data_IF_534217312646
#
_entry.id   IF_534217312646
#
_cell.length_a   1.000
_cell.length_b   1.000
_cell.length_c   1.000
_cell.angle_alpha   90.00
_cell.angle_beta   90.00
_cell.angle_gamma   90.00
#
_symmetry.space_group_name_H-M   'P 1'
#
loop_
_entity.id
_entity.type
_entity.pdbx_description
1 polymer ?
#
# COMPACT_ATOMS: atom_id res chain seq x y z
N UNK A 1 5.99 13.67 -27.47
CA UNK A 1 4.82 14.00 -26.65
C UNK A 1 4.35 12.76 -26.02
N UNK A 2 4.66 12.33 -25.04
CA UNK A 2 5.04 11.07 -24.22
C UNK A 2 3.34 10.91 -24.07
N UNK A 3 3.20 9.44 -24.38
CA UNK A 3 1.71 9.40 -24.24
C UNK A 3 1.30 9.36 -22.75
N UNK A 4 0.36 10.37 -22.45
CA UNK A 4 -0.15 9.74 -20.98
C UNK A 4 -1.13 8.67 -21.32
N UNK A 5 -0.02 7.60 -20.15
CA UNK A 5 -0.62 6.03 -19.97
C UNK A 5 -1.71 6.18 -18.85
N UNK A 6 -2.82 6.10 -19.80
CA UNK A 6 -4.29 5.74 -18.80
C UNK A 6 -3.78 4.57 -18.23
N UNK A 7 -4.82 4.35 -17.29
CA UNK A 7 -4.93 3.10 -16.12
C UNK A 7 -6.03 1.99 -16.90
N UNK A 8 -5.20 1.20 -17.56
CA UNK A 8 -6.37 -0.13 -18.61
C UNK A 8 -7.66 -0.16 -17.80
N UNK A 9 -8.74 0.12 -18.11
CA UNK A 9 -10.13 -0.30 -17.57
C UNK A 9 -10.58 -1.43 -17.38
N UNK A 10 -10.32 -2.74 -17.80
CA UNK A 10 -9.77 -4.04 -17.88
C UNK A 10 -9.26 -4.42 -16.06
N UNK A 11 -8.47 -3.18 -15.55
CA UNK A 11 -7.65 -3.60 -14.29
C UNK A 11 -8.71 -3.28 -12.96
N UNK A 12 -9.43 -1.81 -13.97
CA UNK A 12 -10.30 -1.54 -12.81
C UNK A 12 -11.55 -2.19 -12.33
N UNK A 13 -12.10 -3.21 -13.49
CA UNK A 13 -13.56 -3.70 -13.74
C UNK A 13 -12.87 -5.27 -12.87
N UNK A 14 -11.84 -5.99 -13.33
CA UNK A 14 -11.35 -6.80 -12.71
C UNK A 14 -11.22 -7.02 -11.01
N UNK A 15 -10.36 -5.51 -10.74
CA UNK A 15 -10.31 -5.57 -9.28
C UNK A 15 -11.25 -5.11 -8.41
N UNK A 16 -12.21 -4.38 -9.15
CA UNK A 16 -13.93 -4.02 -8.35
C UNK A 16 -14.73 -4.93 -8.34
N UNK A 17 -14.75 -6.18 -9.27
CA UNK A 17 -15.31 -7.72 -9.10
C UNK A 17 -14.69 -8.52 -8.25
N UNK A 18 -13.70 -8.62 -8.35
CA UNK A 18 -13.07 -9.19 -6.80
C UNK A 18 -12.94 -8.76 -6.04
N UNK A 19 -13.20 -7.50 -5.54
CA UNK A 19 -13.06 -6.88 -4.01
C UNK A 19 -14.41 -7.15 -4.06
N UNK A 20 -15.39 -7.04 -4.74
CA UNK A 20 -16.86 -6.56 -4.61
C UNK A 20 -17.42 -8.48 -4.22
N UNK A 21 -16.55 -9.41 -4.45
CA UNK A 21 -17.01 -11.04 -4.03
C UNK A 21 -16.69 -11.30 -2.94
N UNK A 22 -15.51 -10.69 -2.54
CA UNK A 22 -14.48 -11.45 -1.26
C UNK A 22 -14.80 -10.27 0.10
N UNK A 23 -14.77 -9.33 0.15
CA UNK A 23 -14.49 -8.51 0.67
C UNK A 23 -16.13 -8.03 1.33
N UNK A 24 -16.71 -9.25 2.21
CA UNK A 24 -18.00 -8.88 2.47
C UNK A 24 -17.45 -8.05 3.99
N UNK A 25 -18.71 -7.79 4.82
CA UNK A 25 -18.68 -7.18 6.10
C UNK A 25 -18.12 -8.29 6.96
N UNK A 26 -18.49 -9.99 6.76
CA UNK A 26 -18.25 -10.93 7.70
C UNK A 26 -16.57 -11.35 7.86
N UNK A 27 -16.34 -11.40 6.41
CA UNK A 27 -14.65 -11.54 6.43
C UNK A 27 -13.83 -10.39 6.51
N UNK A 28 -14.17 -9.16 6.25
CA UNK A 28 -13.71 -8.03 6.93
C UNK A 28 -13.35 -7.72 8.70
N UNK A 29 -14.53 -8.04 9.47
CA UNK A 29 -14.77 -8.09 10.55
C UNK A 29 -13.59 -9.64 11.04
N UNK A 30 -14.16 -10.32 10.47
CA UNK A 30 -12.64 -11.63 11.23
C UNK A 30 -11.35 -11.16 10.84
N UNK A 31 -10.79 -10.49 9.09
CA UNK A 31 -9.47 -10.07 9.37
C UNK A 31 -9.04 -9.23 10.51
N UNK A 32 -9.92 -8.09 10.76
CA UNK A 32 -9.88 -7.02 12.06
C UNK A 32 -9.39 -7.85 13.53
N UNK A 33 -10.60 -9.32 13.47
CA UNK A 33 -10.23 -9.72 14.84
C UNK A 33 -9.12 -10.62 14.83
N UNK A 34 -8.95 -10.97 13.86
CA UNK A 34 -7.60 -12.34 13.68
C UNK A 34 -6.01 -11.26 13.41
N UNK A 35 -6.47 -10.41 12.80
CA UNK A 35 -4.79 -9.87 12.11
C UNK A 35 -4.68 -10.81 10.87
N UNK A 36 -5.48 -11.60 10.17
CA UNK A 36 -5.05 -12.00 9.32
C UNK A 36 -6.55 -12.12 7.58
N UNK A 37 -6.04 -11.81 6.68
CA UNK A 37 -7.13 -12.16 5.91
C UNK A 37 -6.60 -13.19 4.44
N UNK A 38 -5.89 -14.18 5.05
CA UNK A 38 -5.44 -14.83 4.11
C UNK A 38 -6.63 -15.29 2.94
N UNK A 39 -7.39 -15.66 2.90
CA UNK A 39 -8.43 -16.18 1.65
C UNK A 39 -8.43 -15.09 0.40
N UNK A 40 -8.67 -13.66 1.41
CA UNK A 40 -8.99 -12.27 0.61
C UNK A 40 -7.20 -11.85 -0.20
N UNK A 41 -6.48 -12.13 0.78
CA UNK A 41 -4.70 -12.25 0.05
C UNK A 41 -5.00 -12.95 -1.22
N UNK A 42 -4.98 -14.56 -0.82
CA UNK A 42 -4.28 -15.72 -1.46
C UNK A 42 -5.52 -15.45 -3.01
N UNK A 43 -6.78 -14.88 -3.01
CA UNK A 43 -7.24 -14.45 -4.28
C UNK A 43 -6.75 -13.44 -5.14
N UNK A 44 -6.80 -12.74 -4.15
CA UNK A 44 -5.82 -11.21 -4.77
C UNK A 44 -4.57 -11.81 -5.72
N UNK A 45 -3.79 -12.30 -4.39
CA UNK A 45 -2.27 -12.69 -5.45
C UNK A 45 -2.15 -13.70 -6.38
N UNK A 46 -3.57 -14.45 -6.55
CA UNK A 46 -3.82 -15.10 -7.59
C UNK A 46 -4.08 -14.21 -9.36
N UNK A 47 -4.25 -13.03 -9.05
CA UNK A 47 -4.51 -12.20 -10.46
C UNK A 47 -2.82 -11.84 -10.55
N UNK A 48 -2.30 -11.27 -10.12
CA UNK A 48 -1.21 -11.39 -10.14
C UNK A 48 -0.87 -9.65 -10.35
N UNK A 49 -2.22 -9.16 -9.21
CA UNK A 49 -2.11 -7.70 -8.84
C UNK A 49 -0.79 -7.41 -7.85
N UNK A 50 -0.94 -7.99 -6.73
CA UNK A 50 0.33 -7.44 -5.97
C UNK A 50 1.35 -7.09 -6.92
N UNK A 51 1.83 -7.71 -8.03
CA UNK A 51 3.07 -7.42 -8.57
C UNK A 51 2.95 -6.41 -9.51
N UNK A 52 1.95 -5.98 -10.00
CA UNK A 52 0.93 -5.35 -11.22
C UNK A 52 2.40 -4.35 -11.83
N UNK A 53 2.91 -3.28 -11.06
CA UNK A 53 3.85 -2.37 -11.59
C UNK A 53 5.40 -2.66 -11.47
N UNK A 54 5.65 -3.92 -10.59
CA UNK A 54 6.73 -4.68 -11.14
C UNK A 54 7.48 -4.96 -12.22
N UNK A 55 8.30 -5.17 -12.66
CA UNK A 55 8.92 -5.61 -14.55
C UNK A 55 8.92 -7.13 -13.99
N UNK A 56 8.86 -7.81 -15.33
CA UNK A 56 8.72 -8.90 -15.40
C UNK A 56 10.32 -10.14 -15.26
N UNK A 57 11.21 -9.32 -15.71
CA UNK A 57 12.98 -9.78 -15.43
C UNK A 57 13.04 -10.13 -13.93
N UNK A 58 11.66 -9.55 -13.02
CA UNK A 58 11.90 -9.77 -11.78
C UNK A 58 10.90 -10.31 -10.69
N UNK A 59 9.85 -10.96 -11.67
CA UNK A 59 9.04 -11.75 -11.56
C UNK A 59 8.00 -11.05 -11.14
N UNK A 60 7.59 -9.87 -12.24
CA UNK A 60 6.39 -9.16 -11.69
C UNK A 60 5.44 -9.14 -13.05
N UNK A 61 4.34 -8.11 -13.23
CA UNK A 61 3.70 -8.71 -14.40
C UNK A 61 3.69 -6.87 -15.19
N UNK A 62 4.69 -6.28 -14.86
CA UNK A 62 5.31 -5.23 -16.29
C UNK A 62 4.54 -4.25 -16.20
N UNK A 63 3.18 -4.01 -15.62
CA UNK A 63 2.22 -2.76 -15.65
C UNK A 63 3.09 -1.70 -15.18
N UNK A 64 1.84 -0.72 -15.44
CA UNK A 64 2.06 0.71 -15.06
C UNK A 64 2.16 0.82 -13.28
N UNK A 65 2.57 1.69 -12.83
CA UNK A 65 2.38 2.45 -11.51
C UNK A 65 1.05 3.02 -11.34
N UNK A 66 0.54 3.55 -12.28
CA UNK A 66 -0.90 4.08 -12.41
C UNK A 66 -2.07 3.00 -12.34
N UNK A 67 -1.35 1.79 -12.83
CA UNK A 67 -2.79 0.58 -12.42
C UNK A 67 -2.45 0.07 -11.29
N UNK A 68 -1.38 -0.50 -10.63
CA UNK A 68 -0.96 -0.31 -9.58
C UNK A 68 -1.64 0.94 -8.06
N UNK A 69 -1.77 2.19 -8.83
CA UNK A 69 -2.73 2.91 -7.79
C UNK A 69 -3.77 2.76 -7.74
N UNK A 70 -4.72 2.11 -8.94
CA UNK A 70 -6.03 2.26 -8.83
C UNK A 70 -6.29 1.02 -8.22
N UNK A 71 -5.57 -0.34 -8.78
CA UNK A 71 -5.71 -0.96 -7.54
C UNK A 71 -5.77 -0.58 -5.97
N UNK A 72 -5.26 -0.46 -5.80
CA UNK A 72 -4.96 0.19 -4.35
C UNK A 72 -6.15 1.33 -4.10
N UNK A 73 -6.62 1.87 -5.05
CA UNK A 73 -7.93 2.92 -5.02
C UNK A 73 -8.96 1.89 -4.21
N UNK A 74 -9.14 0.96 -5.42
CA UNK A 74 -10.08 -0.18 -5.38
C UNK A 74 -9.80 -1.20 -3.81
N UNK A 75 -8.65 -1.51 -3.61
CA UNK A 75 -8.18 -2.12 -2.07
C UNK A 75 -8.95 -1.06 -1.00
N UNK A 76 -8.56 0.34 -0.53
CA UNK A 76 -9.62 1.29 0.00
C UNK A 76 -10.79 1.33 -0.13
N UNK A 77 -11.37 1.30 -1.19
CA UNK A 77 -12.99 1.43 -1.49
C UNK A 77 -13.71 0.18 -0.86
N UNK A 78 -13.56 -0.79 -1.09
CA UNK A 78 -13.73 -2.20 -0.43
C UNK A 78 -13.47 -2.68 0.67
N UNK A 79 -12.41 -1.61 1.48
CA UNK A 79 -12.11 -1.62 2.60
C UNK A 79 -11.16 -3.17 2.60
N UNK A 80 -10.39 -3.53 1.59
CA UNK A 80 -9.70 -4.55 1.54
C UNK A 80 -8.49 -4.43 2.86
N UNK A 81 -8.58 -5.66 3.69
CA UNK A 81 -7.88 -5.60 5.11
C UNK A 81 -6.23 -6.66 4.47
N UNK A 82 -5.51 -6.08 3.91
CA UNK A 82 -4.44 -6.98 3.20
C UNK A 82 -3.34 -5.50 2.55
N UNK A 83 -1.89 -6.38 2.53
CA UNK A 83 -0.71 -5.28 2.43
C UNK A 83 -0.72 -5.13 0.77
N UNK A 84 -1.09 -4.67 0.33
CA UNK A 84 -1.23 -4.26 -0.97
C UNK A 84 -0.10 -3.85 -1.39
N UNK A 85 -0.26 -2.48 -0.91
CA UNK A 85 0.63 -1.30 -1.06
C UNK A 85 2.14 -1.71 -0.25
N UNK A 86 2.17 -2.85 0.57
CA UNK A 86 3.52 -2.84 1.20
C UNK A 86 4.31 -4.05 0.43
N UNK A 87 3.46 -4.89 -0.04
CA UNK A 87 4.22 -5.69 -0.96
C UNK A 87 4.49 -5.40 -2.26
N UNK A 88 3.18 -4.97 -3.25
CA UNK A 88 3.99 -4.61 -4.27
C UNK A 88 4.66 -2.99 -4.31
N UNK A 89 3.87 -2.25 -4.35
CA UNK A 89 4.37 -0.97 -4.27
C UNK A 89 5.60 -0.17 -4.04
N UNK A 90 5.47 -0.84 -2.91
CA UNK A 90 6.90 -0.52 -1.78
C UNK A 90 7.86 -1.24 -2.04
N UNK A 91 7.96 -2.70 -1.64
CA UNK A 91 8.08 -3.91 -1.53
C UNK A 91 9.04 -4.24 -2.41
N UNK A 92 8.15 -4.19 -3.33
CA UNK A 92 8.79 -5.27 -5.01
C UNK A 92 9.19 -4.26 -5.57
N UNK A 93 8.62 -3.24 -5.91
CA UNK A 93 9.74 -1.52 -6.02
C UNK A 93 11.55 -1.82 -5.40
N UNK A 94 11.33 -1.31 -4.30
CA UNK A 94 12.59 -1.92 -3.89
C UNK A 94 13.39 -2.92 -4.47
N UNK A 95 12.55 -4.36 -4.19
CA UNK A 95 14.06 -5.44 -4.31
C UNK A 95 14.19 -5.22 -6.08
N UNK A 96 12.84 -4.56 -6.63
CA UNK A 96 13.39 -4.53 -8.24
C UNK A 96 14.47 -3.52 -8.56
N UNK A 97 14.22 -2.99 -8.03
CA UNK A 97 15.14 -1.48 -8.43
C UNK A 97 16.67 -1.50 -7.43
N UNK A 98 16.93 -2.72 -6.61
CA UNK A 98 17.99 -3.25 -6.46
C UNK A 98 18.58 -4.71 -6.94
N UNK A 99 17.46 -4.85 -7.46
CA UNK A 99 18.15 -6.72 -8.83
C UNK A 99 18.12 -7.59 -7.85
N UNK A 100 16.94 -7.34 -7.05
CA UNK A 100 16.64 -8.85 -6.30
C UNK A 100 15.44 -9.27 -6.83
N UNK A 101 15.24 -10.60 -6.63
CA UNK A 101 14.32 -11.40 -6.97
C UNK A 101 12.49 -11.02 -6.16
N UNK A 102 11.66 -11.07 -6.50
CA UNK A 102 10.75 -10.73 -5.51
C UNK A 102 10.43 -12.45 -4.85
N UNK A 103 10.35 -12.42 -3.88
CA UNK A 103 9.26 -13.32 -2.71
C UNK A 103 8.16 -13.55 -3.66
N UNK A 104 7.63 -15.35 -3.51
CA UNK A 104 6.72 -15.69 -3.68
C UNK A 104 5.09 -15.09 -2.82
N UNK A 105 5.48 -14.96 -1.35
CA UNK A 105 4.41 -14.30 -0.80
C UNK A 105 3.93 -12.67 -0.82
N UNK A 106 3.74 -12.54 0.93
CA UNK A 106 3.79 -10.58 1.73
C UNK A 106 5.32 -10.89 1.85
N UNK A 107 5.64 -9.32 1.30
CA UNK A 107 6.43 -8.43 1.49
C UNK A 107 6.03 -7.35 2.19
N UNK A 108 6.75 -6.98 3.75
CA UNK A 108 6.62 -5.92 3.84
C UNK A 108 7.98 -4.65 3.95
N UNK A 109 7.63 -3.75 3.90
CA UNK A 109 8.33 -2.41 4.66
C UNK A 109 8.34 -1.87 5.75
N UNK A 110 9.76 -1.37 6.22
CA UNK A 110 10.48 -0.92 7.35
C UNK A 110 10.01 0.40 6.56
N UNK A 111 8.66 1.40 7.56
CA UNK A 111 8.25 2.71 6.89
C UNK A 111 9.55 3.66 7.09
N UNK A 112 10.39 3.98 7.79
CA UNK A 112 11.03 5.03 8.54
C UNK A 112 12.56 4.51 7.71
N UNK A 113 12.56 3.48 7.26
CA UNK A 113 13.79 2.96 6.85
C UNK A 113 14.30 2.61 8.06
N UNK A 114 15.83 2.73 7.75
CA UNK A 114 17.28 2.62 8.48
C UNK A 114 17.08 3.76 9.68
N UNK A 115 16.68 4.74 9.69
CA UNK A 115 16.92 5.62 10.71
C UNK A 115 16.72 5.14 12.13
N UNK A 116 16.44 4.25 12.31
CA UNK A 116 16.67 4.00 14.26
C UNK A 116 17.11 2.93 13.63
N UNK A 117 18.04 2.27 13.10
CA UNK A 117 18.27 0.68 13.32
C UNK A 117 20.40 1.42 13.11
N UNK A 118 20.54 0.47 13.90
CA UNK A 118 22.48 0.14 13.61
C UNK A 118 22.76 -0.59 12.68
N UNK A 119 22.86 0.04 11.67
CA UNK A 119 23.62 -1.03 10.23
C UNK A 119 25.31 -1.33 10.54
N UNK A 120 25.35 -2.51 10.19
CA UNK A 120 26.97 -3.19 10.44
C UNK A 120 26.82 -3.75 9.08
N UNK A 121 27.93 -3.41 8.60
CA UNK A 121 28.53 -4.11 7.42
C UNK A 121 29.89 -5.07 7.82
N UNK A 122 29.77 -5.99 7.40
CA UNK A 122 30.95 -7.13 7.45
C UNK A 122 31.07 -7.74 6.46
N UNK A 123 31.86 -7.48 5.10
CA UNK A 123 32.05 -7.76 3.54
C UNK A 123 30.85 -7.44 3.05
N UNK A 124 30.28 -8.65 2.40
CA UNK A 124 29.46 -8.43 1.29
C UNK A 124 27.69 -8.55 2.34
N UNK A 125 27.79 -8.75 3.53
CA UNK A 125 26.58 -8.97 4.63
C UNK A 125 26.47 -7.99 5.29
N UNK A 126 25.18 -7.73 5.37
CA UNK A 126 24.53 -6.18 6.32
C UNK A 126 23.82 -7.28 7.88
N UNK A 127 23.94 -6.58 9.08
CA UNK A 127 23.27 -6.97 9.80
C UNK A 127 22.77 -5.23 10.67
N UNK A 128 21.16 -5.67 10.92
CA UNK A 128 20.52 -4.84 11.44
C UNK A 128 19.61 -5.46 12.90
N UNK A 129 20.15 -3.98 13.79
CA UNK A 129 20.51 -4.20 15.06
C UNK A 129 19.00 -3.02 15.60
N UNK A 130 18.27 -2.91 16.53
CA UNK A 130 17.36 -2.00 16.80
C UNK A 130 16.15 -2.03 16.69
N UNK A 131 15.06 -1.46 16.89
CA UNK A 131 13.46 -1.38 16.96
C UNK A 131 13.08 -0.30 15.36
N UNK A 132 12.25 -1.25 14.57
CA UNK A 132 11.16 -0.96 13.68
C UNK A 132 9.57 -1.21 14.36
N UNK A 133 9.24 0.76 14.15
CA UNK A 133 7.94 0.49 14.95
C UNK A 133 6.89 0.82 13.92
N UNK A 134 5.59 0.30 14.30
CA UNK A 134 4.71 0.31 13.24
C UNK A 134 4.91 -0.24 11.92
N UNK A 135 5.58 -1.43 11.46
CA UNK A 135 5.69 -2.41 10.60
C UNK A 135 4.82 -3.24 10.32
N UNK A 136 3.69 -2.23 8.64
CA UNK A 136 2.57 -3.14 8.20
C UNK A 136 2.91 -4.95 8.43
N UNK A 137 2.19 -5.51 8.66
CA UNK A 137 1.51 -7.05 8.25
C UNK A 137 2.92 -8.10 8.69
N UNK A 138 3.89 -7.26 9.67
CA UNK A 138 5.24 -7.83 9.53
C UNK A 138 4.66 -9.76 10.31
N UNK A 139 3.89 -9.64 11.43
CA UNK A 139 3.98 -11.03 11.17
C UNK A 139 2.96 -11.93 10.34
N UNK A 140 2.81 -11.66 9.13
CA UNK A 140 3.02 -13.12 8.75
C UNK A 140 3.49 -12.03 7.05
N UNK A 141 4.36 -11.78 6.96
CA UNK A 141 5.08 -11.29 5.98
C UNK A 141 6.40 -12.29 5.87
N UNK A 142 6.95 -12.75 4.48
CA UNK A 142 8.02 -13.72 4.06
C UNK A 142 9.15 -13.11 4.45
N UNK A 143 9.10 -11.45 4.40
CA UNK A 143 10.41 -10.73 4.11
C UNK A 143 9.77 -9.33 4.52
N UNK A 144 11.10 -8.88 5.44
CA UNK A 144 10.63 -7.27 5.73
C UNK A 144 12.01 -6.57 5.10
N UNK A 145 11.30 -5.68 3.91
CA UNK A 145 12.31 -4.80 3.20
C UNK A 145 12.89 -3.59 3.87
N UNK A 146 13.78 -3.65 4.16
CA UNK A 146 14.70 -1.89 4.91
C UNK A 146 15.19 -1.39 3.45
N UNK A 147 14.66 -0.30 3.45
CA UNK A 147 16.14 0.83 2.75
C UNK A 147 17.02 1.79 4.22
N UNK A 148 18.34 1.24 3.21
CA UNK A 148 19.58 1.78 4.43
C UNK A 148 20.46 2.20 3.53
N UNK A 149 20.52 3.49 4.44
CA UNK A 149 21.54 4.39 3.84
C UNK A 149 22.89 4.08 4.17
N UNK A 150 24.00 4.06 3.75
CA UNK A 150 25.29 3.71 4.14
C UNK A 150 26.28 3.92 3.20
N UNK A 151 27.43 5.04 3.78
CA UNK A 151 28.29 5.39 2.91
C UNK A 151 27.89 5.85 2.00
N UNK A 152 26.96 7.26 1.65
CA UNK A 152 26.52 8.14 0.84
C UNK A 152 25.62 6.73 -0.38
N UNK A 153 25.32 5.63 0.04
CA UNK A 153 24.54 4.94 -0.85
C UNK A 153 23.11 4.26 -0.24
N UNK A 154 22.58 4.20 -1.26
CA UNK A 154 21.25 3.53 -0.55
C UNK A 154 21.29 2.02 -1.17
N UNK A 155 20.68 0.61 -0.16
CA UNK A 155 20.76 -0.39 -0.14
C UNK A 155 19.40 -0.98 0.22
N UNK A 156 18.99 -1.79 -0.59
CA UNK A 156 17.56 -2.46 -0.17
C UNK A 156 18.19 -3.49 0.49
N UNK A 157 18.01 -3.93 1.83
CA UNK A 157 17.72 -5.09 2.61
C UNK A 157 16.52 -5.46 2.82
N UNK A 158 16.64 -7.00 2.95
CA UNK A 158 16.03 -7.74 2.89
C UNK A 158 16.08 -8.92 4.09
N UNK A 159 15.07 -9.21 5.03
CA UNK A 159 15.12 -9.39 6.54
C UNK A 159 14.44 -10.43 6.82
N UNK A 160 14.71 -11.53 7.32
CA UNK A 160 14.09 -13.30 7.05
C UNK A 160 13.14 -12.57 8.50
N UNK A 161 11.79 -12.83 8.64
CA UNK A 161 11.08 -12.06 10.06
C UNK A 161 11.30 -13.18 11.19
N UNK A 162 11.72 -14.27 10.66
CA UNK A 162 12.10 -15.25 11.83
C UNK A 162 13.12 -15.34 12.65
N UNK A 163 13.94 -14.62 11.82
CA UNK A 163 15.18 -13.75 12.58
C UNK A 163 15.14 -12.43 13.60
N UNK A 164 13.89 -12.24 13.54
CA UNK A 164 13.32 -11.10 14.47
C UNK A 164 12.43 -11.16 15.30
N UNK A 165 12.08 -10.58 16.41
CA UNK A 165 10.71 -10.93 17.77
C UNK A 165 10.24 -9.63 17.45
N UNK A 166 8.87 -9.84 16.87
CA UNK A 166 7.75 -9.05 16.69
C UNK A 166 6.83 -9.58 18.01
N UNK A 167 6.50 -8.36 18.13
CA UNK A 167 5.64 -7.63 18.79
C UNK A 167 4.00 -7.59 18.09
N UNK A 168 3.09 -8.32 17.88
CA UNK A 168 1.68 -7.77 17.37
C UNK A 168 0.94 -6.28 17.89
N UNK A 169 1.09 -5.52 17.17
CA UNK A 169 0.21 -4.54 17.28
C UNK A 169 -0.73 -4.03 16.22
N UNK A 170 -1.90 -3.24 16.33
CA UNK A 170 -2.78 -2.74 15.79
C UNK A 170 -3.20 -1.54 15.38
N UNK A 171 -3.19 -0.93 13.94
CA UNK A 171 -3.99 0.37 14.27
C UNK A 171 -4.86 0.36 14.75
N UNK A 172 -5.89 2.03 14.38
CA UNK A 172 -7.26 2.43 15.15
C UNK A 172 -8.35 0.77 14.18
N UNK A 173 -7.88 0.90 12.48
CA UNK A 173 -8.82 -0.08 11.80
C UNK A 173 -8.65 -1.37 11.99
N UNK A 174 -8.11 -1.39 13.00
CA UNK A 174 -7.83 -3.22 13.39
C UNK A 174 -6.50 -3.71 12.31
N UNK A 175 -6.14 -3.21 11.62
CA UNK A 175 -4.78 -3.46 10.54
C UNK A 175 -3.50 -3.69 11.10
N UNK A 176 -2.86 -5.04 11.11
CA UNK A 176 -1.09 -5.40 11.61
C UNK A 176 -0.68 -3.93 12.10
N UNK A 177 0.32 -3.55 12.85
CA UNK A 177 1.42 -2.52 13.00
C UNK A 177 2.56 -2.59 13.85
N UNK A 178 2.81 -3.94 13.74
CA UNK A 178 3.63 -4.31 14.37
C UNK A 178 5.09 -3.80 14.57
N UNK A 179 5.52 -3.80 15.97
CA UNK A 179 6.96 -3.95 16.78
C UNK A 179 7.64 -5.08 16.17
N UNK A 180 9.14 -4.64 15.58
CA UNK A 180 9.80 -5.47 15.35
C UNK A 180 11.31 -5.17 16.16
N UNK A 181 12.02 -6.03 16.84
CA UNK A 181 13.19 -6.17 17.79
C UNK A 181 14.11 -6.83 16.69
N UNK A 182 14.81 -6.07 15.62
CA UNK A 182 16.25 -6.69 15.11
C UNK A 182 17.21 -6.68 16.02
N UNK A 183 17.91 -8.37 15.98
CA UNK A 183 19.21 -8.65 17.21
C UNK A 183 20.18 -9.32 16.23
N UNK A 184 20.87 -8.02 15.82
CA UNK A 184 21.60 -8.71 15.05
C UNK A 184 21.53 -9.46 13.75
N UNK A 185 19.81 -8.75 12.97
CA UNK A 185 19.43 -9.83 11.81
C UNK A 185 20.31 -9.58 10.87
N UNK A 186 19.97 -10.90 9.91
CA UNK A 186 20.97 -10.75 9.09
C UNK A 186 20.14 -10.58 8.06
N UNK A 187 20.81 -9.63 7.48
CA UNK A 187 20.09 -9.55 5.91
C UNK A 187 20.92 -9.61 4.49
N UNK A 188 20.06 -10.00 3.23
CA UNK A 188 20.17 -9.88 1.90
C UNK A 188 20.12 -8.73 1.90
N UNK A 189 21.29 -7.60 1.16
CA UNK A 189 21.39 -6.61 0.78
C UNK A 189 22.01 -6.19 -0.88
N UNK A 190 21.42 -5.58 -1.29
CA UNK A 190 22.09 -4.98 -3.00
C UNK A 190 21.61 -3.74 -2.52
N UNK A 191 23.25 -2.74 -3.62
CA UNK A 191 23.03 -1.64 -3.58
C UNK A 191 21.54 -1.03 -4.99
N UNK A 192 20.79 -0.27 -4.24
CA UNK A 192 19.73 0.34 -5.34
C UNK A 192 20.03 1.40 -6.36
N UNK A 193 19.19 0.96 -7.10
CA UNK A 193 19.87 1.94 -8.81
C UNK A 193 18.92 3.38 -8.41
N UNK A 194 19.93 4.30 -8.88
CA UNK A 194 18.95 5.42 -8.91
C UNK A 194 18.20 5.53 -9.81
N UNK A 195 17.08 6.55 -9.51
CA UNK A 195 17.15 7.29 -8.40
C UNK A 195 16.94 6.70 -6.95
N UNK A 196 16.83 5.79 -6.55
CA UNK A 196 15.77 5.32 -5.63
C UNK A 196 16.94 5.87 -4.39
N UNK A 197 16.13 6.28 -3.15
CA UNK A 197 17.06 7.04 -2.04
C UNK A 197 15.47 6.78 -1.27
N UNK A 198 15.86 7.26 0.28
CA UNK A 198 14.74 7.32 1.32
C UNK A 198 13.57 8.12 0.94
N UNK A 199 14.23 9.52 0.42
CA UNK A 199 13.17 9.93 -0.13
C UNK A 199 12.09 9.90 -0.99
N UNK A 200 12.59 9.16 -2.14
CA UNK A 200 11.77 8.40 -2.93
C UNK A 200 10.75 7.69 -2.59
N UNK A 201 11.24 6.96 -1.76
CA UNK A 201 10.68 5.63 -0.88
C UNK A 201 9.43 6.03 -0.31
N UNK A 202 9.85 7.07 0.76
CA UNK A 202 8.71 7.94 1.46
C UNK A 202 7.77 8.60 0.35
N UNK A 203 7.71 9.34 -0.24
CA UNK A 203 6.94 9.93 -1.43
C UNK A 203 6.06 8.93 -1.94
N UNK A 204 6.77 7.51 -2.40
CA UNK A 204 6.01 6.60 -3.29
C UNK A 204 5.19 5.82 -1.92
N UNK A 205 5.40 6.13 -0.60
CA UNK A 205 4.53 5.48 0.42
C UNK A 205 3.55 6.50 0.60
N UNK A 206 3.47 8.13 0.73
CA UNK A 206 2.91 8.93 0.35
C UNK A 206 1.12 8.69 -0.28
N UNK A 207 2.26 8.30 -1.66
CA UNK A 207 1.25 8.18 -2.72
C UNK A 207 0.29 7.39 -3.03
N UNK A 208 0.83 5.94 -2.33
CA UNK A 208 -0.08 4.76 -2.30
C UNK A 208 -0.68 4.91 -0.85
N UNK A 209 -0.78 5.84 0.23
CA UNK A 209 -1.95 5.89 1.03
C UNK A 209 -3.08 6.85 -0.15
N UNK A 210 -2.19 8.05 -0.04
CA UNK A 210 -3.46 8.91 -1.21
C UNK A 210 -4.38 8.07 -1.90
N UNK A 211 -3.95 6.81 -2.45
CA UNK A 211 -4.81 6.45 -3.54
C UNK A 211 -5.77 5.40 -2.51
N UNK A 212 -4.99 4.79 -1.58
CA UNK A 212 -5.95 4.11 -0.63
C UNK A 212 -7.18 5.03 0.42
N UNK A 213 -6.69 6.10 0.40
CA UNK A 213 -7.29 6.86 0.97
C UNK A 213 -9.17 7.52 0.08
N UNK A 214 -8.66 7.86 -1.31
CA UNK A 214 -9.28 8.01 -1.84
C UNK A 214 -10.56 7.12 -2.38
N UNK A 215 -10.11 6.14 -2.49
CA UNK A 215 -11.21 4.62 -2.42
C UNK A 215 -12.17 4.86 -1.48
N UNK A 216 -11.50 4.91 -0.06
CA UNK A 216 -12.70 5.00 1.20
C UNK A 216 -13.26 5.84 1.13
N UNK A 217 -12.91 6.65 1.04
CA UNK A 217 -13.40 8.50 1.02
C UNK A 217 -14.70 8.03 -0.02
N UNK A 218 -14.41 7.57 -1.25
CA UNK A 218 -15.59 7.73 -2.60
C UNK A 218 -16.41 6.58 -1.96
N UNK A 219 -16.20 5.46 -0.85
CA UNK A 219 -16.72 5.11 -0.19
C UNK A 219 -17.86 4.98 0.42
N UNK A 220 -17.47 5.87 1.26
CA UNK A 220 -18.18 6.47 2.51
C UNK A 220 -18.74 7.33 1.81
N UNK A 221 -18.52 8.42 1.21
CA UNK A 221 -19.90 9.21 0.46
C UNK A 221 -20.82 8.64 0.05
N UNK A 222 -20.60 7.30 -0.92
CA UNK A 222 -21.56 6.28 -1.34
C UNK A 222 -22.64 5.74 -0.13
N UNK A 223 -21.67 5.09 0.66
CA UNK A 223 -22.78 4.51 1.76
C UNK A 223 -23.59 5.39 2.75
N UNK A 224 -22.99 6.93 2.96
CA UNK A 224 -23.81 7.83 3.22
C UNK A 224 -25.05 8.31 2.26
N UNK A 225 -24.62 8.37 0.91
CA UNK A 225 -26.11 8.73 0.17
C UNK A 225 -26.92 8.03 0.47
N UNK A 226 -26.65 6.14 0.36
CA UNK A 226 -27.29 5.47 0.25
C UNK A 226 -28.49 5.49 1.45
N UNK A 227 -27.53 5.31 2.89
CA UNK A 227 -27.91 5.32 4.28
C UNK A 227 -29.21 6.45 4.76
N UNK A 228 -29.14 7.39 3.39
CA UNK A 228 -29.44 8.41 3.91
C UNK A 228 -31.05 8.93 3.04
N UNK A 229 -31.07 8.08 1.97
CA UNK A 229 -31.95 8.04 1.26
C UNK A 229 -33.25 6.39 2.06
N UNK A 230 -32.38 6.00 2.62
CA UNK A 230 -33.09 4.49 3.17
C UNK A 230 -33.72 5.23 4.00
N UNK A 231 -33.05 5.75 5.08
CA UNK A 231 -33.52 6.28 6.61
C UNK A 231 -34.99 7.27 6.31
N UNK A 232 -35.74 6.84 6.99
CA UNK A 232 -36.91 7.37 7.00
C UNK A 232 -36.91 8.35 8.71
N UNK A 233 -37.34 9.49 8.54
CA UNK A 233 -37.57 10.36 9.47
C UNK A 233 -38.36 11.86 9.35
N UNK A 234 -39.63 11.64 10.54
CA UNK A 234 -40.39 12.63 10.17
C UNK A 234 -41.54 12.97 8.99
N UNK A 235 -41.93 11.35 8.30
CA UNK A 235 -42.66 10.76 7.26
C UNK A 235 -41.99 10.99 5.82
N UNK A 236 -40.31 11.21 5.99
CA UNK A 236 -39.93 11.16 4.71
C UNK A 236 -38.16 10.88 4.53
N UNK A 237 -37.49 10.51 3.53
CA UNK A 237 -36.03 10.14 3.76
C UNK A 237 -35.18 10.79 4.13
N UNK A 238 -34.11 10.91 4.99
CA UNK A 238 -33.33 11.74 5.93
C UNK A 238 -32.84 12.86 4.66
N UNK A 239 -32.23 12.22 3.67
CA UNK A 239 -31.62 13.03 2.37
C UNK A 239 -32.06 13.99 1.56
N UNK A 240 -34.13 14.21 2.41
CA UNK A 240 -34.34 15.23 1.96
C UNK A 240 -34.75 16.41 2.34
N UNK A 241 -34.00 16.49 3.70
CA UNK A 241 -33.84 17.93 4.65
C UNK A 241 -32.29 18.59 4.14
N UNK A 242 -33.29 19.76 3.48
CA UNK A 242 -32.04 20.85 3.18
C UNK A 242 -30.55 20.83 4.06
N UNK A 243 -30.77 20.79 4.82
CA UNK A 243 -28.85 20.30 5.53
C UNK A 243 -28.36 19.36 5.46
N UNK A 244 -29.10 18.32 5.81
CA UNK A 244 -28.41 17.13 4.99
C UNK A 244 -28.43 17.15 3.60
N UNK A 245 -29.04 17.29 3.01
CA UNK A 245 -28.41 17.57 1.44
C UNK A 245 -27.16 18.37 1.11
N UNK A 246 -26.66 19.01 1.91
CA UNK A 246 -25.75 20.22 1.68
C UNK A 246 -24.24 19.63 2.53
N UNK A 247 -24.23 18.89 3.04
CA UNK A 247 -23.23 17.94 4.01
C UNK A 247 -23.18 16.64 2.51
N UNK A 248 -24.18 15.78 2.58
CA UNK A 248 -24.16 15.11 0.83
C UNK A 248 -23.20 15.88 -0.10
N UNK A 249 -23.67 16.87 -0.15
CA UNK A 249 -23.03 17.75 -1.30
C UNK A 249 -21.61 18.20 -0.86
N UNK A 250 -21.16 18.31 0.00
CA UNK A 250 -19.30 18.27 0.73
C UNK A 250 -18.95 17.53 0.41
N UNK A 251 -19.67 16.36 0.83
CA UNK A 251 -19.12 14.98 0.77
C UNK A 251 -18.67 14.29 -0.18
N UNK A 252 -19.78 14.78 -1.19
CA UNK A 252 -19.28 14.10 -2.51
C UNK A 252 -18.16 15.07 -3.58
N UNK A 253 -18.08 16.14 -2.83
CA UNK A 253 -17.07 17.22 -3.39
C UNK A 253 -15.68 16.84 -3.16
N UNK A 254 -15.95 16.20 -1.59
CA UNK A 254 -14.31 15.76 -1.02
C UNK A 254 -13.75 14.61 -1.56
N UNK A 255 -14.54 13.72 -2.01
CA UNK A 255 -14.21 12.62 -2.22
C UNK A 255 -13.86 12.51 -3.78
N UNK A 256 -14.52 13.25 -4.95
CA UNK A 256 -14.23 14.45 -6.35
C UNK A 256 -12.71 14.23 -5.93
N UNK A 257 -12.59 15.62 -5.14
CA UNK A 257 -11.25 16.17 -5.11
C UNK A 257 -10.32 15.48 -4.69
N UNK A 258 -10.03 14.39 -3.81
CA UNK A 258 -9.35 13.18 -3.18
C UNK A 258 -9.20 11.82 -4.08
N UNK A 259 -9.95 11.77 -5.56
CA UNK A 259 -9.90 11.04 -6.26
C UNK A 259 -8.61 11.75 -7.55
N UNK A 260 -9.42 12.73 -7.99
CA UNK A 260 -8.62 13.67 -8.47
C UNK A 260 -7.14 14.36 -8.46
N UNK A 261 -6.75 14.35 -7.06
CA UNK A 261 -5.50 14.42 -6.10
C UNK A 261 -4.65 13.20 -6.63
N UNK A 262 -5.16 12.45 -6.10
CA UNK A 262 -4.26 11.13 -6.41
C UNK A 262 -4.21 10.37 -7.53
N UNK A 263 -4.90 10.72 -8.60
CA UNK A 263 -5.16 10.47 -9.97
C UNK A 263 -4.24 11.04 -10.46
N UNK A 264 -3.80 12.86 -10.26
CA UNK A 264 -2.76 13.84 -11.05
C UNK A 264 -1.43 13.47 -10.74
N UNK A 265 -1.14 13.61 -8.83
CA UNK A 265 -0.17 13.21 -8.56
C UNK A 265 0.32 11.76 -8.76
N UNK A 266 -0.44 10.22 -8.83
CA UNK A 266 -0.27 9.13 -9.92
C UNK A 266 0.42 9.46 -11.32
N UNK A 267 -0.43 10.44 -12.00
CA UNK A 267 0.25 10.41 -13.20
C UNK A 267 1.85 11.14 -13.26
N UNK A 268 1.89 12.53 -12.57
CA UNK A 268 2.97 13.07 -12.31
C UNK A 268 4.24 12.19 -12.25
N UNK A 269 4.07 11.26 -10.81
CA UNK A 269 5.16 10.37 -10.48
C UNK A 269 5.08 9.06 -11.37
N UNK A 270 4.49 8.96 -12.90
CA UNK A 270 4.89 8.15 -14.05
C UNK A 270 5.48 8.72 -14.71
N UNK A 271 5.88 10.10 -14.38
CA UNK A 271 6.50 10.75 -15.61
C UNK A 271 8.06 10.75 -15.00
N UNK A 272 8.26 10.44 -14.08
CA UNK A 272 9.54 10.00 -13.89
C UNK A 272 9.90 10.37 -12.37
N UNK A 273 11.49 10.31 -11.80
CA UNK A 273 11.80 10.70 -10.37
C UNK A 273 11.37 11.90 -10.12
N UNK A 274 12.08 13.20 -11.34
CA UNK A 274 11.71 14.55 -10.82
C UNK A 274 10.70 14.91 -10.78
N UNK A 275 9.55 14.32 -10.98
CA UNK A 275 8.20 14.70 -11.04
C UNK A 275 7.69 14.39 -9.68
N UNK A 276 8.24 13.46 -8.50
CA UNK A 276 7.94 13.04 -7.20
C UNK A 276 7.53 14.58 -6.71
N UNK A 277 8.24 15.32 -6.51
CA UNK A 277 8.70 16.89 -5.23
C UNK A 277 7.23 17.69 -6.07
N UNK A 278 6.77 16.90 -7.32
CA UNK A 278 5.29 18.13 -7.50
C UNK A 278 4.55 17.09 -7.33
N UNK A 279 3.93 16.19 -6.96
CA UNK A 279 3.02 14.91 -6.82
C UNK A 279 2.81 15.21 -5.15
N UNK A 280 3.96 15.80 -4.15
CA UNK A 280 4.02 15.42 -3.03
C UNK A 280 3.12 16.55 -2.51
#
# INVERSE_FOLDING_TARGET
>A
MTEISEVDPLITETADRLFSQICDHESIQNAEATGEATEIWNAFAETGFPWISVSEDFGGSGGALLDALEVLRLVGYHAAPIPAAETGVLGGWLLANSGQQLPEGIVTVLPSGSENLLVTRTGDRLTLSGRGLRIPWARIAEAIIVPVELDNQTFVASVDPSDCKITPMTNMAGEPRDTVDFNEADAVAAPAAPPLNLETFRFRGALSRAALMAGAIEKMSQLTVSYTNDRVQFGRPVAKFQAVQQHLVWGAQDAALARMAAESAGREANRGPASFEIAS
#
